data_IF_483931725626
#
_entry.id   IF_483931725626
#
_cell.length_a   1.000
_cell.length_b   1.000
_cell.length_c   1.000
_cell.angle_alpha   90.00
_cell.angle_beta   90.00
_cell.angle_gamma   90.00
#
_symmetry.space_group_name_H-M   'P 1'
#
loop_
_entity.id
_entity.type
_entity.pdbx_description
1 polymer ?
#
# COMPACT_ATOMS: atom_id res chain seq x y z
N UNK A 1 14.63 2.05 6.20
CA UNK A 1 14.20 3.54 6.10
C UNK A 1 13.32 3.52 7.15
N UNK A 2 14.06 5.25 7.76
CA UNK A 2 13.61 6.13 8.95
C UNK A 2 12.47 6.87 8.86
N UNK A 3 11.22 7.26 9.10
CA UNK A 3 10.45 8.24 9.07
C UNK A 3 10.36 9.13 10.43
N UNK A 4 11.38 10.09 10.30
CA UNK A 4 10.76 10.87 11.51
C UNK A 4 9.47 11.48 11.34
N UNK A 5 8.94 11.75 12.67
CA UNK A 5 7.59 12.31 12.99
C UNK A 5 7.99 14.20 13.35
N UNK A 6 8.05 14.80 11.80
CA UNK A 6 8.52 15.96 11.86
C UNK A 6 7.79 16.70 10.59
N UNK A 7 7.35 17.73 10.78
CA UNK A 7 6.82 18.71 9.46
C UNK A 7 7.94 19.08 8.65
N UNK A 8 8.91 19.38 9.22
CA UNK A 8 10.17 20.22 8.55
C UNK A 8 11.04 18.47 7.59
N UNK A 9 11.00 17.39 8.16
CA UNK A 9 11.58 16.34 7.44
C UNK A 9 10.40 15.78 6.08
N UNK A 10 8.77 15.75 6.54
CA UNK A 10 7.75 15.72 5.52
C UNK A 10 8.06 16.80 4.04
N UNK A 11 8.39 18.23 4.82
CA UNK A 11 8.47 19.05 3.62
C UNK A 11 10.11 18.82 3.07
N UNK A 12 10.75 18.68 3.69
CA UNK A 12 12.16 18.09 3.16
C UNK A 12 12.26 17.12 1.70
N UNK A 13 11.61 16.10 2.75
CA UNK A 13 11.11 14.68 1.48
C UNK A 13 10.17 14.93 0.15
N UNK A 14 9.63 15.73 0.40
CA UNK A 14 8.77 16.37 -0.77
C UNK A 14 9.45 17.49 -1.39
N UNK A 15 9.95 18.50 -0.82
CA UNK A 15 10.89 19.27 -1.85
C UNK A 15 12.12 18.26 -2.49
N UNK A 16 12.48 17.30 -2.21
CA UNK A 16 13.46 16.84 -2.65
C UNK A 16 13.00 15.44 -3.94
N UNK A 17 11.80 15.11 -3.40
CA UNK A 17 11.52 14.07 -4.86
C UNK A 17 10.95 15.19 -5.86
N UNK A 18 10.37 16.21 -5.80
CA UNK A 18 9.92 17.61 -6.62
C UNK A 18 10.42 17.84 -7.54
N UNK A 19 12.37 17.75 -7.12
CA UNK A 19 13.13 18.53 -7.47
C UNK A 19 14.04 17.55 -8.54
N UNK A 20 13.92 16.40 -7.81
CA UNK A 20 14.91 15.02 -7.98
C UNK A 20 14.38 13.98 -8.66
N UNK A 21 13.18 13.89 -8.31
CA UNK A 21 12.75 12.35 -9.07
C UNK A 21 11.03 12.45 -9.64
N UNK A 22 10.68 13.38 -9.80
CA UNK A 22 9.22 13.70 -10.15
C UNK A 22 8.85 12.91 -11.48
N UNK A 23 10.10 13.90 -11.91
CA UNK A 23 10.35 13.91 -13.86
C UNK A 23 9.57 12.39 -14.05
N UNK A 24 10.42 11.25 -13.42
CA UNK A 24 10.54 10.08 -13.77
C UNK A 24 9.41 8.72 -13.45
N UNK A 25 8.74 10.13 -12.26
CA UNK A 25 7.69 9.02 -11.42
C UNK A 25 6.43 7.93 -12.57
N UNK A 26 6.00 8.45 -13.22
CA UNK A 26 4.92 8.22 -14.14
C UNK A 26 5.95 6.51 -14.92
N UNK A 27 6.61 6.88 -15.21
CA UNK A 27 8.04 5.26 -15.80
C UNK A 27 8.14 4.53 -14.77
N UNK A 28 8.61 5.00 -13.39
CA UNK A 28 9.05 4.42 -12.62
C UNK A 28 8.68 4.28 -11.25
N UNK A 29 7.32 4.41 -10.92
CA UNK A 29 6.43 4.39 -9.91
C UNK A 29 6.12 2.65 -9.21
N UNK A 30 6.43 1.79 -10.52
CA UNK A 30 5.69 0.66 -10.48
C UNK A 30 6.99 -0.36 -9.98
N UNK A 31 8.44 0.60 -10.19
CA UNK A 31 9.81 -0.76 -9.60
C UNK A 31 9.81 -0.63 -8.38
N UNK A 32 10.52 -1.41 -7.51
CA UNK A 32 10.56 -2.33 -6.16
C UNK A 32 12.21 -1.82 -6.11
N UNK A 33 12.61 -0.54 -5.94
CA UNK A 33 14.46 -0.94 -5.49
C UNK A 33 14.81 -1.37 -4.44
N UNK A 34 13.90 -1.66 -3.87
CA UNK A 34 13.98 -1.50 -2.19
C UNK A 34 14.49 -0.60 -1.05
N UNK A 35 14.23 -0.59 0.01
CA UNK A 35 14.09 0.30 1.36
C UNK A 35 14.99 0.94 0.87
N UNK A 36 16.49 0.82 0.54
CA UNK A 36 17.59 1.85 0.44
C UNK A 36 17.80 2.87 -1.05
N UNK A 37 16.98 2.08 -1.95
CA UNK A 37 17.56 2.63 -3.28
C UNK A 37 15.87 3.31 -3.58
N UNK A 38 14.77 3.43 -2.88
CA UNK A 38 13.46 3.60 -3.41
C UNK A 38 12.78 5.26 -3.44
N UNK A 39 13.80 5.64 -4.39
CA UNK A 39 13.78 7.39 -4.79
C UNK A 39 12.77 7.45 -5.65
N UNK A 40 12.04 6.77 -6.08
CA UNK A 40 11.29 6.84 -7.65
C UNK A 40 10.33 6.94 -7.27
N UNK A 41 9.26 7.11 -5.93
CA UNK A 41 8.37 6.90 -5.12
C UNK A 41 8.26 8.59 -3.77
N UNK A 42 7.41 8.76 -3.49
CA UNK A 42 7.81 10.05 -2.69
C UNK A 42 8.00 9.23 -1.14
N UNK A 43 7.17 8.43 -1.07
CA UNK A 43 7.27 7.72 0.47
C UNK A 43 6.21 8.99 1.48
N UNK A 44 5.69 9.41 1.01
CA UNK A 44 4.93 10.74 1.43
C UNK A 44 3.22 10.22 2.43
N UNK A 45 2.86 9.15 2.32
CA UNK A 45 1.82 8.16 2.53
C UNK A 45 1.64 8.00 4.67
N UNK A 46 2.73 8.01 5.11
CA UNK A 46 3.06 8.04 6.40
C UNK A 46 2.76 9.88 7.30
N UNK A 47 3.04 10.66 6.33
CA UNK A 47 3.05 11.73 7.47
C UNK A 47 1.48 12.23 6.67
N UNK A 48 1.00 12.22 5.37
CA UNK A 48 -0.35 12.60 5.38
C UNK A 48 -0.97 11.29 5.98
N UNK A 49 -0.92 10.07 6.35
CA UNK A 49 -1.92 9.59 7.15
C UNK A 49 -2.12 10.32 8.49
N UNK A 50 -0.90 10.63 9.27
CA UNK A 50 -0.96 11.29 10.40
C UNK A 50 -1.26 12.93 10.19
N UNK A 51 -1.54 13.39 9.37
CA UNK A 51 -2.19 14.71 8.98
C UNK A 51 -0.98 16.10 9.19
N UNK A 52 0.35 15.69 9.03
CA UNK A 52 1.60 16.02 9.18
C UNK A 52 1.48 16.80 8.34
N UNK A 53 1.39 16.47 6.86
CA UNK A 53 0.74 17.93 5.37
C UNK A 53 -0.10 16.63 4.77
N UNK A 54 -0.82 17.35 3.78
CA UNK A 54 -2.05 17.28 3.46
C UNK A 54 -2.09 17.12 2.10
N UNK A 55 -2.77 16.45 1.40
CA UNK A 55 -2.44 16.47 -0.52
C UNK A 55 -2.27 17.49 -1.34
N UNK A 56 -3.25 18.66 -0.44
CA UNK A 56 -3.51 19.94 -1.39
C UNK A 56 -2.10 20.48 -1.08
N UNK A 57 -1.22 20.31 -0.35
CA UNK A 57 0.08 20.66 0.14
C UNK A 57 1.36 20.08 -0.91
N UNK A 58 0.94 18.71 -1.21
CA UNK A 58 1.74 18.02 -2.08
C UNK A 58 1.51 18.28 -3.32
N UNK A 59 0.10 18.87 -3.74
CA UNK A 59 -0.02 18.81 -5.51
C UNK A 59 0.21 20.17 -5.74
N UNK A 60 -0.39 21.27 -4.86
CA UNK A 60 0.72 22.43 -4.92
C UNK A 60 2.15 22.45 -5.23
N UNK A 61 2.74 21.97 -4.46
CA UNK A 61 4.00 21.73 -4.54
C UNK A 61 4.63 21.37 -6.13
N UNK A 62 3.99 20.16 -6.49
CA UNK A 62 4.13 19.36 -8.22
C UNK A 62 3.94 20.49 -8.92
N UNK A 63 2.91 21.23 -8.54
CA UNK A 63 2.33 21.89 -10.13
C UNK A 63 3.35 22.91 -10.09
N UNK A 64 3.82 23.97 -8.99
CA UNK A 64 4.94 25.04 -8.85
C UNK A 64 6.23 24.29 -10.03
N UNK A 65 6.28 23.52 -10.04
CA UNK A 65 7.56 22.80 -11.13
C UNK A 65 7.02 22.10 -12.45
N UNK A 66 5.97 21.67 -12.71
CA UNK A 66 5.56 20.82 -13.51
C UNK A 66 3.96 21.23 -13.79
N UNK A 67 4.03 21.02 -15.17
CA UNK A 67 1.98 21.10 -15.85
C UNK A 67 1.78 20.11 -15.25
N UNK A 68 0.34 20.26 -15.16
CA UNK A 68 -0.72 18.89 -15.01
C UNK A 68 -0.84 18.00 -15.97
N UNK A 69 -0.46 17.99 -17.20
CA UNK A 69 -0.35 16.78 -17.52
C UNK A 69 0.79 15.90 -17.55
N UNK A 70 2.09 16.54 -17.09
CA UNK A 70 3.54 15.75 -16.72
C UNK A 70 3.07 15.47 -15.34
N UNK A 71 2.13 15.77 -14.61
CA UNK A 71 1.92 15.32 -12.73
C UNK A 71 0.82 14.40 -12.91
N UNK A 72 0.46 14.31 -13.47
CA UNK A 72 -0.95 13.50 -13.75
C UNK A 72 -1.33 12.46 -12.93
N UNK A 73 -0.04 11.49 -13.44
CA UNK A 73 -0.05 9.84 -12.56
C UNK A 73 0.23 10.35 -10.84
N UNK A 74 1.20 11.45 -11.09
CA UNK A 74 1.64 11.20 -9.41
C UNK A 74 0.13 12.36 -8.46
N UNK A 75 -0.18 13.04 -9.07
CA UNK A 75 -1.76 13.57 -8.57
C UNK A 75 -2.88 12.47 -8.53
N UNK A 76 -3.46 11.95 -9.52
CA UNK A 76 -4.11 10.55 -9.48
C UNK A 76 -3.52 9.89 -7.81
N UNK A 77 -2.65 9.34 -8.24
CA UNK A 77 -2.32 8.42 -6.88
C UNK A 77 -1.93 9.42 -5.39
N UNK A 78 -2.06 10.50 -5.13
CA UNK A 78 -2.30 10.94 -4.10
C UNK A 78 -3.36 11.70 -3.80
N UNK A 79 -4.50 11.25 -4.83
CA UNK A 79 -6.22 11.86 -5.04
C UNK A 79 -6.66 10.44 -4.06
N UNK A 80 -5.99 9.21 -5.12
CA UNK A 80 -6.48 8.07 -4.42
C UNK A 80 -6.94 7.66 -3.39
N UNK A 81 -6.01 8.43 -2.45
CA UNK A 81 -6.30 8.31 -0.76
C UNK A 81 -7.74 9.21 -0.50
N UNK A 82 -8.08 9.93 -1.31
CA UNK A 82 -9.54 11.12 -0.77
C UNK A 82 -10.67 10.24 -1.03
N UNK A 83 -10.58 9.83 -2.16
CA UNK A 83 -11.72 8.56 -3.03
C UNK A 83 -11.60 7.75 -2.05
N UNK A 84 -11.17 6.84 -1.77
CA UNK A 84 -11.01 5.47 -0.93
C UNK A 84 -11.81 6.43 0.66
N UNK A 85 -11.40 7.63 1.07
CA UNK A 85 -12.14 7.88 1.93
C UNK A 85 -13.37 7.90 2.30
N UNK A 86 -13.87 8.90 1.29
CA UNK A 86 -14.68 9.33 0.89
C UNK A 86 -15.80 8.03 0.16
N UNK A 87 -15.55 7.15 -0.42
CA UNK A 87 -16.20 5.77 -0.82
C UNK A 87 -16.66 5.14 0.77
N UNK A 88 -15.32 4.72 2.10
CA UNK A 88 -15.99 4.08 2.40
C UNK A 88 -16.85 4.70 3.54
N UNK A 89 -16.34 5.80 3.80
CA UNK A 89 -18.09 7.03 4.60
C UNK A 89 -19.19 7.19 4.24
N UNK A 90 -19.38 6.66 2.48
CA UNK A 90 -20.48 6.38 1.97
C UNK A 90 -21.26 4.77 2.21
N UNK A 91 -20.39 4.44 2.82
CA UNK A 91 -20.24 3.05 2.66
C UNK A 91 -19.72 2.05 4.16
N UNK A 92 -20.14 2.95 5.12
CA UNK A 92 -19.82 2.63 6.40
C UNK A 92 -19.98 1.00 6.69
N UNK A 93 -21.18 0.42 5.84
CA UNK A 93 -21.69 -1.62 6.34
C UNK A 93 -20.17 -2.21 5.63
N UNK A 94 -19.67 -1.93 5.16
CA UNK A 94 -18.37 -2.31 4.29
C UNK A 94 -17.31 -2.36 5.57
N UNK A 95 -16.90 -1.64 6.48
CA UNK A 95 -15.99 -1.37 7.55
C UNK A 95 -16.55 -2.43 8.51
N UNK A 96 -18.11 -2.28 8.89
CA UNK A 96 -18.49 -2.84 10.00
C UNK A 96 -18.73 -4.82 9.79
N UNK A 97 -19.03 -5.25 8.29
CA UNK A 97 -18.62 -5.96 7.65
C UNK A 97 -17.38 -6.93 7.85
N UNK A 98 -16.49 -6.22 7.25
CA UNK A 98 -15.07 -6.62 7.90
C UNK A 98 -14.70 -6.87 8.86
N UNK A 99 -14.98 -5.98 10.02
CA UNK A 99 -15.13 -5.91 11.51
C UNK A 99 -15.28 -7.32 12.17
N UNK A 100 -16.69 -7.54 11.78
CA UNK A 100 -17.32 -8.71 12.00
C UNK A 100 -16.66 -10.19 11.33
N UNK A 101 -16.41 -9.97 9.84
CA UNK A 101 -15.96 -11.18 9.93
C UNK A 101 -14.61 -11.32 10.56
N UNK A 102 -13.50 -10.11 10.28
CA UNK A 102 -12.00 -10.39 11.13
C UNK A 102 -12.52 -11.23 12.55
N UNK A 103 -13.49 -11.01 13.08
CA UNK A 103 -13.11 -11.14 14.56
C UNK A 103 -14.12 -13.05 14.88
N UNK A 104 -14.28 -13.48 13.58
CA UNK A 104 -14.62 -14.66 13.28
C UNK A 104 -13.80 -15.69 13.02
N UNK A 105 -12.86 -14.79 11.96
CA UNK A 105 -12.09 -15.31 11.11
C UNK A 105 -10.68 -15.64 12.62
N UNK A 106 -10.16 -14.57 13.12
CA UNK A 106 -9.02 -14.20 14.24
C UNK A 106 -9.22 -16.04 14.54
N UNK A 107 -10.13 -16.12 15.00
CA UNK A 107 -10.56 -17.62 16.47
C UNK A 107 -10.50 -18.97 15.45
N UNK A 108 -10.47 -19.00 14.28
CA UNK A 108 -10.49 -19.80 13.12
C UNK A 108 -8.99 -20.11 13.23
N UNK A 109 -8.13 -18.96 12.47
CA UNK A 109 -6.83 -18.97 12.28
C UNK A 109 -5.62 -19.13 13.03
N UNK A 110 -5.81 -19.09 14.16
CA UNK A 110 -5.19 -18.24 15.85
C UNK A 110 -3.46 -19.64 15.49
N UNK A 111 -4.80 -20.99 15.27
CA UNK A 111 -3.46 -21.61 15.90
C UNK A 111 -3.16 -22.26 14.15
N UNK A 112 -3.81 -21.57 12.72
CA UNK A 112 -3.43 -22.44 11.69
C UNK A 112 -1.62 -21.88 11.35
N UNK A 113 -0.97 -23.02 10.89
CA UNK A 113 0.50 -23.12 10.85
C UNK A 113 0.84 -22.31 9.60
N UNK A 114 -0.23 -22.42 8.66
CA UNK A 114 -0.10 -21.39 7.40
C UNK A 114 0.29 -19.95 7.80
N UNK A 115 -0.85 -19.47 8.48
CA UNK A 115 -1.07 -18.35 8.84
C UNK A 115 0.06 -18.10 9.76
N UNK A 116 0.28 -18.34 10.69
CA UNK A 116 1.45 -18.00 11.90
C UNK A 116 3.04 -18.50 10.40
N UNK A 117 3.27 -19.15 9.61
CA UNK A 117 4.41 -18.90 8.70
C UNK A 117 4.17 -17.96 8.19
N UNK A 118 3.08 -17.74 7.70
CA UNK A 118 2.59 -16.06 6.63
C UNK A 118 3.41 -15.35 7.67
N UNK A 119 2.60 -14.81 8.32
CA UNK A 119 3.03 -13.40 9.11
C UNK A 119 4.29 -13.60 10.35
N UNK A 120 5.32 -14.55 10.33
CA UNK A 120 6.19 -14.82 10.82
C UNK A 120 7.43 -14.73 9.56
N UNK A 121 7.10 -14.73 8.07
CA UNK A 121 8.01 -14.67 7.26
C UNK A 121 8.43 -16.14 6.96
N UNK A 122 8.21 -16.99 7.37
CA UNK A 122 8.78 -18.75 7.17
C UNK A 122 8.10 -19.53 6.14
N UNK A 123 7.41 -19.05 4.79
CA UNK A 123 6.76 -19.95 4.32
C UNK A 123 7.91 -20.02 3.21
N UNK A 124 7.86 -20.86 2.32
CA UNK A 124 8.53 -21.54 1.03
C UNK A 124 8.64 -20.32 -0.27
N UNK A 125 8.34 -19.12 0.30
CA UNK A 125 8.55 -18.30 -1.26
C UNK A 125 9.57 -17.20 -0.23
N UNK A 126 10.77 -17.00 -0.87
CA UNK A 126 11.92 -15.97 -0.14
C UNK A 126 11.39 -14.63 -0.40
N UNK A 127 10.39 -14.00 -1.76
CA UNK A 127 10.29 -12.83 -1.88
C UNK A 127 9.11 -12.54 -0.68
N UNK A 128 8.26 -13.23 -0.37
CA UNK A 128 7.24 -13.14 0.35
C UNK A 128 7.91 -12.76 1.62
N UNK A 129 8.71 -14.25 2.50
CA UNK A 129 9.51 -13.74 3.76
C UNK A 129 10.01 -12.22 3.48
N UNK A 130 11.10 -12.12 2.78
CA UNK A 130 11.58 -10.93 2.51
C UNK A 130 10.91 -9.69 3.06
N UNK A 131 9.73 -9.53 2.29
CA UNK A 131 8.74 -8.62 2.22
C UNK A 131 8.40 -8.32 3.98
N UNK A 132 7.91 -9.87 4.67
CA UNK A 132 7.59 -9.42 5.74
C UNK A 132 8.65 -9.33 6.92
N UNK A 133 9.97 -9.20 6.62
CA UNK A 133 10.84 -8.64 7.42
C UNK A 133 10.94 -7.27 6.93
N UNK A 134 10.87 -6.75 6.07
CA UNK A 134 11.10 -5.29 5.79
C UNK A 134 9.71 -4.96 6.11
N UNK A 135 8.62 -5.33 6.18
CA UNK A 135 7.48 -4.76 6.63
C UNK A 135 7.62 -4.50 8.16
N UNK A 136 7.95 -5.64 8.70
CA UNK A 136 8.07 -5.31 10.40
C UNK A 136 9.16 -4.23 10.60
N UNK A 137 10.30 -4.31 10.13
CA UNK A 137 11.93 -3.16 10.45
C UNK A 137 11.71 -1.86 9.83
N UNK A 138 10.72 -1.68 8.66
CA UNK A 138 10.36 -0.72 8.15
C UNK A 138 9.27 -0.31 8.60
N UNK A 139 8.23 -0.60 8.46
CA UNK A 139 7.23 -0.24 8.69
C UNK A 139 6.39 0.13 7.66
N UNK A 140 6.88 0.04 6.68
CA UNK A 140 6.85 0.16 5.03
C UNK A 140 7.10 -0.15 4.45
N UNK A 141 5.99 -0.77 3.05
CA UNK A 141 6.43 -1.80 1.49
C UNK A 141 6.17 -0.34 0.73
N UNK A 142 6.64 -0.68 -0.60
CA UNK A 142 6.63 0.16 -1.78
C UNK A 142 4.83 -0.54 -2.26
N UNK A 143 4.16 0.73 -3.03
CA UNK A 143 2.74 0.08 -2.94
C UNK A 143 2.25 -1.48 -3.86
N UNK A 144 3.46 -1.09 -5.18
CA UNK A 144 3.49 -2.45 -5.78
C UNK A 144 3.81 -3.66 -5.52
N UNK A 145 4.79 -3.63 -4.24
CA UNK A 145 4.87 -4.71 -3.11
C UNK A 145 3.40 -5.15 -2.14
N UNK A 146 2.83 -4.29 -1.68
CA UNK A 146 1.79 -4.51 -1.04
C UNK A 146 1.00 -5.51 -1.70
N UNK A 147 0.57 -4.77 -3.23
CA UNK A 147 -0.31 -5.99 -4.15
C UNK A 147 0.07 -7.27 -4.31
N UNK A 148 1.40 -7.59 -4.44
CA UNK A 148 1.51 -8.86 -5.01
C UNK A 148 2.15 -9.60 -3.55
N UNK A 149 2.07 -8.66 -2.39
CA UNK A 149 1.94 -9.92 -0.98
C UNK A 149 0.82 -9.70 -0.84
N UNK A 150 -0.30 -9.22 -1.26
CA UNK A 150 -1.53 -9.29 -0.93
C UNK A 150 -2.31 -10.28 -1.91
N UNK A 151 -1.96 -10.54 -2.80
CA UNK A 151 -2.34 -11.46 -3.97
C UNK A 151 -1.39 -13.11 -3.50
N UNK A 152 -0.10 -13.16 -3.07
CA UNK A 152 0.52 -14.00 -2.74
C UNK A 152 -0.08 -14.61 -1.28
N UNK A 153 -0.77 -13.53 -0.32
CA UNK A 153 -1.06 -13.65 0.74
C UNK A 153 -2.78 -15.10 0.55
N UNK A 154 -3.33 -14.13 -0.47
CA UNK A 154 -4.79 -14.54 -0.84
C UNK A 154 -4.51 -16.15 -1.52
N UNK A 155 -4.16 -16.06 -2.95
CA UNK A 155 -4.02 -17.06 -4.02
C UNK A 155 -3.24 -17.98 -4.03
N UNK A 156 -1.58 -17.26 -3.31
CA UNK A 156 -0.86 -18.54 -3.08
C UNK A 156 -0.87 -19.58 -1.61
N UNK A 157 -0.92 -18.71 -0.89
CA UNK A 157 -1.24 -19.17 0.61
C UNK A 157 -2.12 -19.54 1.14
N UNK A 158 -3.49 -19.00 0.57
CA UNK A 158 -4.39 -19.52 0.47
C UNK A 158 -5.50 -19.19 1.87
N UNK A 159 -4.69 -17.96 2.66
CA UNK A 159 -5.24 -17.02 3.19
C UNK A 159 -5.90 -16.16 3.30
N UNK A 160 -7.09 -15.76 4.22
CA UNK A 160 -8.45 -14.66 4.12
C UNK A 160 -7.78 -13.20 3.88
N UNK A 161 -8.23 -12.93 2.82
CA UNK A 161 -7.83 -11.65 2.85
C UNK A 161 -7.43 -10.79 3.97
N UNK A 162 -9.05 -10.60 5.16
CA UNK A 162 -8.94 -9.60 6.61
C UNK A 162 -7.49 -10.08 7.33
N UNK A 163 -7.32 -11.38 7.16
CA UNK A 163 -5.94 -11.28 8.30
C UNK A 163 -5.26 -10.63 7.78
N UNK A 164 -4.46 -10.60 6.58
CA UNK A 164 -3.88 -9.74 5.82
C UNK A 164 -3.86 -8.55 5.76
N UNK A 165 -4.92 -7.81 5.55
CA UNK A 165 -5.55 -6.52 5.86
C UNK A 165 -5.72 -6.40 7.15
N UNK A 166 -5.60 -6.77 8.25
CA UNK A 166 -5.18 -6.71 9.44
C UNK A 166 -3.87 -6.35 10.11
N UNK A 167 -3.09 -7.69 9.30
CA UNK A 167 -1.47 -7.78 9.19
C UNK A 167 -0.86 -6.22 8.90
N UNK A 168 -1.22 -5.85 8.06
CA UNK A 168 -1.05 -4.18 7.44
C UNK A 168 -0.94 -3.42 7.91
N UNK A 169 -2.03 -3.36 9.04
CA UNK A 169 -3.19 -2.36 9.73
C UNK A 169 -1.87 -1.88 11.06
N UNK A 170 -1.42 -2.92 11.70
CA UNK A 170 -0.18 -3.80 12.80
C UNK A 170 0.67 -2.68 12.55
N UNK A 171 1.34 -3.30 10.86
CA UNK A 171 2.71 -2.94 10.44
C UNK A 171 2.76 -1.67 10.25
N UNK A 172 1.79 -1.16 9.13
CA UNK A 172 2.60 0.08 8.36
C UNK A 172 2.30 1.54 8.90
N UNK A 173 3.17 2.24 9.28
CA UNK A 173 2.96 3.91 9.40
C UNK A 173 1.90 4.45 8.73
N UNK A 174 1.41 3.74 7.48
CA UNK A 174 0.63 4.93 6.95
C UNK A 174 -0.51 3.47 6.78
N UNK A 175 -0.94 3.03 7.96
CA UNK A 175 -2.02 1.90 7.70
C UNK A 175 -3.60 2.98 8.11
N UNK A 176 -3.99 2.71 6.88
CA UNK A 176 -5.70 3.79 6.82
C UNK A 176 -6.97 2.99 7.31
N UNK A 177 -7.62 2.75 7.69
CA UNK A 177 -8.55 2.20 7.46
C UNK A 177 -9.25 1.97 6.20
N UNK A 178 -9.72 3.25 5.33
CA UNK A 178 -10.34 2.95 3.52
C UNK A 178 -9.17 2.50 3.10
N UNK A 179 -7.70 3.24 2.94
CA UNK A 179 -7.33 2.71 2.05
C UNK A 179 -6.67 1.29 1.91
N UNK A 180 -6.25 0.91 2.97
CA UNK A 180 -5.85 -0.82 2.99
C UNK A 180 -6.82 -1.77 3.38
N UNK A 181 -8.22 -1.29 4.03
CA UNK A 181 -9.33 -2.53 3.81
C UNK A 181 -9.12 -2.58 2.32
N UNK A 182 -9.94 -1.40 1.83
CA UNK A 182 -10.34 -1.64 0.25
C UNK A 182 -9.03 -1.93 -0.96
N UNK A 183 -8.04 -1.58 -0.23
CA UNK A 183 -7.35 -2.18 -1.11
C UNK A 183 -7.04 -3.75 -1.09
N UNK A 184 -7.32 -4.32 -0.42
CA UNK A 184 -7.20 -5.73 -0.20
C UNK A 184 -8.46 -5.96 -0.50
N UNK A 185 -9.76 -5.29 -0.38
CA UNK A 185 -10.91 -5.99 -1.27
C UNK A 185 -10.75 -5.79 -2.58
N UNK A 186 -9.80 -5.21 -3.10
CA UNK A 186 -9.84 -4.80 -4.57
C UNK A 186 -8.96 -6.38 -4.81
N UNK A 187 -7.26 -6.43 -4.24
CA UNK A 187 -7.09 -7.73 -4.68
C UNK A 187 -7.56 -9.08 -4.66
N UNK A 188 -8.19 -8.83 -3.66
CA UNK A 188 -9.45 -10.20 -3.40
C UNK A 188 -10.76 -10.55 -4.17
N UNK A 189 -10.52 -9.27 -5.35
CA UNK A 189 -11.60 -9.22 -6.68
C UNK A 189 -13.30 -9.09 -5.48
N UNK A 190 -12.95 -8.00 -4.29
CA UNK A 190 -14.56 -8.32 -4.00
C UNK A 190 -14.86 -6.87 -3.39
N UNK A 191 -14.25 -5.44 -4.17
CA UNK A 191 -14.38 -4.60 -3.93
C UNK A 191 -15.45 -4.14 -5.07
N UNK A 192 -15.15 -4.29 -6.25
CA UNK A 192 -16.09 -4.01 -7.78
C UNK A 192 -16.82 -5.04 -8.50
N UNK A 193 -18.16 -5.29 -8.30
CA UNK A 193 -18.76 -6.64 -8.79
C UNK A 193 -18.58 -6.59 -10.64
N UNK A 194 -18.30 -7.93 -11.06
CA UNK A 194 -17.87 -8.56 -12.26
C UNK A 194 -16.44 -7.87 -12.87
N UNK A 195 -15.69 -7.34 -11.77
CA UNK A 195 -14.34 -7.49 -12.07
C UNK A 195 -13.24 -8.37 -11.17
N UNK A 196 -13.16 -9.71 -12.57
CA UNK A 196 -12.23 -10.24 -11.60
C UNK A 196 -10.98 -9.86 -12.25
N UNK A 197 -10.35 -9.32 -11.52
CA UNK A 197 -8.99 -8.62 -11.79
C UNK A 197 -7.77 -9.62 -11.87
N UNK A 198 -7.92 -10.33 -13.35
CA UNK A 198 -7.40 -11.21 -13.87
C UNK A 198 -5.40 -10.33 -14.04
N UNK A 199 -5.12 -9.44 -14.08
CA UNK A 199 -4.17 -8.61 -13.95
C UNK A 199 -3.13 -8.78 -12.73
N UNK A 200 -3.99 -9.49 -11.96
CA UNK A 200 -3.20 -9.79 -10.57
C UNK A 200 -2.93 -11.38 -9.66
N UNK A 201 -3.45 -12.21 -11.21
CA UNK A 201 -3.62 -13.48 -10.69
C UNK A 201 -2.22 -14.43 -11.74
N UNK A 202 -1.52 -13.35 -12.61
CA UNK A 202 -0.47 -13.64 -13.34
C UNK A 202 0.53 -12.67 -12.39
N UNK A 203 1.72 -12.92 -11.78
CA UNK A 203 3.08 -12.36 -11.67
C UNK A 203 3.28 -12.09 -13.19
N UNK A 204 3.61 -10.84 -13.13
CA UNK A 204 4.68 -10.40 -14.20
C UNK A 204 5.56 -10.90 -14.91
N UNK A 205 5.00 -12.21 -15.48
CA UNK A 205 6.63 -13.09 -16.26
C UNK A 205 7.00 -12.51 -17.16
N UNK A 206 6.91 -11.34 -17.63
CA UNK A 206 7.42 -10.66 -18.41
C UNK A 206 8.43 -9.62 -17.43
N UNK A 207 9.60 -9.66 -18.08
CA UNK A 207 10.40 -8.88 -17.52
C UNK A 207 10.27 -7.96 -18.90
N UNK A 208 9.91 -6.58 -18.42
CA UNK A 208 10.12 -5.02 -19.10
C UNK A 208 11.64 -4.67 -19.35
N UNK A 209 11.99 -5.79 -20.64
CA UNK A 209 12.93 -5.20 -21.15
C UNK A 209 13.20 -3.37 -21.24
#
# INVERSE_FOLDING_TARGET
>A
MKFEASRAKAIDKLNNFVENNLSDYSKLRNFDFGPDKRNNVSCLSPYITHGVINEVEIIKKSLEKYSFSKNEKFIQEVLWRTYWKGWLELRPNVWDDYLIDLKNIREKYKNDTNYQNAINGKTNIDCFNEWVSELKENNYLHNHTRMWFASIWIFTLDLPWQLGAEFFMHHLYDGDAASNTLGWRWVAGVQTQGTVSYTHLTLPTTPYV
#
